data_IF_970670855590
#
_entry.id   IF_970670855590
#
_cell.length_a   1.000
_cell.length_b   1.000
_cell.length_c   1.000
_cell.angle_alpha   90.00
_cell.angle_beta   90.00
_cell.angle_gamma   90.00
#
_symmetry.space_group_name_H-M   'P 1'
#
loop_
_entity.id
_entity.type
_entity.pdbx_description
1 polymer ?
#
# COMPACT_ATOMS: atom_id res chain seq x y z
N UNK A 1 10.91 -10.51 3.59
CA UNK A 1 10.01 -11.12 4.01
C UNK A 1 8.91 -11.13 3.04
N UNK A 2 8.05 -12.62 3.45
CA UNK A 2 6.94 -12.65 2.30
C UNK A 2 5.63 -11.81 2.23
N UNK A 3 5.55 -11.35 1.26
CA UNK A 3 4.40 -11.01 1.35
C UNK A 3 3.24 -11.19 1.59
N UNK A 4 2.48 -10.35 2.45
CA UNK A 4 1.01 -11.27 2.95
C UNK A 4 -0.17 -11.53 2.22
N UNK A 5 -1.18 -12.35 2.35
CA UNK A 5 -2.06 -12.65 1.03
C UNK A 5 -3.05 -11.91 1.43
N UNK A 6 -3.83 -11.42 0.50
CA UNK A 6 -4.85 -10.20 0.62
C UNK A 6 -6.37 -11.42 1.47
N UNK A 7 -6.44 -11.49 2.63
CA UNK A 7 -8.10 -12.38 2.82
C UNK A 7 -9.14 -11.85 2.67
N UNK A 8 -8.95 -10.95 1.98
CA UNK A 8 -10.44 -10.75 1.09
C UNK A 8 -10.69 -10.70 -0.23
N UNK A 9 -11.92 -10.81 -1.09
CA UNK A 9 -12.18 -10.41 -2.42
C UNK A 9 -12.07 -9.73 -3.00
N UNK A 10 -10.61 -9.04 -3.21
CA UNK A 10 -9.54 -7.61 -3.84
C UNK A 10 -10.22 -7.43 -5.18
N UNK A 11 -10.64 -6.35 -5.71
CA UNK A 11 -10.83 -6.03 -6.95
C UNK A 11 -9.74 -6.13 -7.72
N UNK A 12 -9.53 -7.11 -9.05
CA UNK A 12 -8.59 -7.49 -9.86
C UNK A 12 -7.47 -6.24 -9.99
N UNK A 13 -7.61 -4.61 -9.94
CA UNK A 13 -6.77 -3.48 -10.30
C UNK A 13 -5.81 -3.65 -8.59
N UNK A 14 -6.57 -3.27 -7.51
CA UNK A 14 -6.35 -3.41 -6.14
C UNK A 14 -5.66 -4.62 -6.18
N UNK A 15 -5.54 -6.10 -5.98
CA UNK A 15 -5.07 -6.92 -6.15
C UNK A 15 -3.68 -7.03 -6.92
N UNK A 16 -3.67 -6.46 -8.08
CA UNK A 16 -2.65 -6.45 -8.99
C UNK A 16 -1.65 -4.93 -8.25
N UNK A 17 -2.19 -4.22 -7.47
CA UNK A 17 -1.19 -3.09 -7.18
C UNK A 17 -0.59 -3.37 -6.14
N UNK A 18 -1.65 -3.95 -5.05
CA UNK A 18 -0.72 -4.83 -3.97
C UNK A 18 0.39 -5.80 -4.52
N UNK A 19 0.40 -6.62 -5.11
CA UNK A 19 1.27 -7.50 -6.02
C UNK A 19 2.67 -6.42 -6.18
N UNK A 20 2.12 -5.59 -6.97
CA UNK A 20 3.08 -4.76 -7.53
C UNK A 20 4.35 -4.00 -6.04
N UNK A 21 4.01 -4.06 -4.98
CA UNK A 21 4.38 -3.06 -4.08
C UNK A 21 5.98 -4.39 -3.22
N UNK A 22 5.24 -5.92 -3.99
CA UNK A 22 6.54 -6.57 -3.49
C UNK A 22 7.20 -6.96 -4.70
N UNK A 23 7.29 -6.82 -6.13
CA UNK A 23 7.87 -6.41 -7.06
C UNK A 23 8.59 -5.61 -7.39
N UNK A 24 8.24 -4.04 -6.11
CA UNK A 24 9.04 -3.36 -6.42
C UNK A 24 10.41 -3.43 -5.25
N UNK A 25 11.82 -3.15 -6.07
CA UNK A 25 12.55 -2.99 -5.32
C UNK A 25 12.62 -2.09 -3.75
N UNK A 26 11.85 -1.92 -3.28
CA UNK A 26 11.43 -0.44 -2.29
C UNK A 26 10.56 -2.14 -1.35
N UNK A 27 10.11 -3.37 -1.24
CA UNK A 27 9.71 -4.07 -0.67
C UNK A 27 10.72 -4.65 0.08
N UNK A 28 11.91 -4.69 0.04
CA UNK A 28 13.10 -5.34 0.84
C UNK A 28 13.05 -4.43 2.28
N UNK A 29 12.49 -3.21 2.01
CA UNK A 29 12.73 -2.37 3.20
C UNK A 29 11.17 -2.78 3.97
N UNK A 30 10.00 -2.79 3.67
CA UNK A 30 8.69 -2.97 4.15
C UNK A 30 8.87 -4.18 5.44
N UNK A 31 8.33 -3.10 6.53
CA UNK A 31 7.88 -3.91 7.62
C UNK A 31 7.06 -4.41 7.85
N UNK A 32 6.20 -5.10 8.36
CA UNK A 32 5.16 -6.23 8.61
C UNK A 32 4.04 -4.67 9.13
N UNK A 33 3.79 -3.88 9.57
CA UNK A 33 3.24 -2.86 9.74
C UNK A 33 2.75 -1.77 8.25
N UNK A 34 4.14 -1.91 7.50
CA UNK A 34 3.93 -1.54 5.72
C UNK A 34 2.90 -2.32 5.38
N UNK A 35 3.30 -3.76 5.33
CA UNK A 35 2.14 -4.93 4.76
C UNK A 35 0.66 -4.47 5.46
N UNK A 36 0.50 -4.11 6.53
CA UNK A 36 -0.69 -4.28 6.91
C UNK A 36 -1.66 -2.93 6.47
N UNK A 37 -0.99 -1.88 6.25
CA UNK A 37 -1.23 -0.26 5.94
C UNK A 37 -1.58 -0.60 4.10
N UNK A 38 -0.71 -1.49 3.42
CA UNK A 38 -1.07 -1.68 2.09
C UNK A 38 -2.18 -2.71 1.90
N UNK A 39 -2.68 -3.72 3.02
CA UNK A 39 -3.96 -4.31 2.86
C UNK A 39 -5.09 -3.46 2.77
N UNK A 40 -4.61 -2.56 4.20
CA UNK A 40 -6.04 -1.85 4.23
C UNK A 40 -6.55 -0.23 3.13
N UNK A 41 -5.34 -0.31 2.40
CA UNK A 41 -5.09 0.79 1.45
C UNK A 41 -5.86 0.00 -0.23
N UNK A 42 -5.62 -1.49 -0.20
CA UNK A 42 -6.15 -2.51 -1.23
C UNK A 42 -7.77 -3.05 -0.58
N UNK A 43 -8.59 -2.85 0.67
CA UNK A 43 -9.45 -2.63 0.99
C UNK A 43 -10.28 -1.84 0.62
N UNK A 44 -9.64 -0.77 0.98
CA UNK A 44 -10.72 1.05 0.23
C UNK A 44 -10.51 1.15 -0.89
N UNK A 45 -9.46 0.35 -1.86
CA UNK A 45 -9.40 0.58 -3.32
C UNK A 45 -10.15 -0.03 -3.61
N UNK A 46 -10.52 -1.35 -3.33
CA UNK A 46 -11.21 -2.95 -3.81
C UNK A 46 -12.77 -2.16 -3.74
N UNK A 47 -13.61 -1.30 -2.22
CA UNK A 47 -14.64 -0.64 -2.18
C UNK A 47 -15.00 0.44 -2.77
N UNK A 48 -13.98 1.41 -2.80
CA UNK A 48 -14.28 2.37 -4.08
C UNK A 48 -14.28 1.74 -5.56
N UNK A 49 -13.91 0.98 -5.73
CA UNK A 49 -13.88 0.48 -7.47
C UNK A 49 -15.28 -0.61 -7.66
N UNK A 50 -15.40 -1.25 -6.52
CA UNK A 50 -17.09 -1.78 -6.62
C UNK A 50 -18.42 -0.85 -6.28
N UNK A 51 -17.93 -0.04 -6.09
CA UNK A 51 -18.84 1.11 -6.10
C UNK A 51 -19.71 1.74 -7.05
N UNK A 52 -18.87 1.76 -8.04
CA UNK A 52 -19.73 1.76 -9.82
C UNK A 52 -19.43 3.61 -9.79
N UNK A 53 -19.15 4.09 -8.37
CA UNK A 53 -18.82 6.04 -8.23
C UNK A 53 -17.39 6.02 -8.77
N UNK A 54 -17.55 7.45 -9.29
CA UNK A 54 -15.93 7.94 -9.58
C UNK A 54 -15.82 8.71 -8.44
N UNK A 55 -15.26 9.14 -7.41
CA UNK A 55 -14.92 10.01 -6.38
C UNK A 55 -13.38 10.87 -6.60
N UNK A 56 -13.87 11.73 -6.80
CA UNK A 56 -11.89 12.36 -7.08
C UNK A 56 -11.52 12.73 -5.57
N UNK A 57 -11.98 13.11 -4.84
CA UNK A 57 -11.52 13.36 -3.31
C UNK A 57 -10.68 11.49 -2.70
N UNK A 58 -12.05 10.40 -3.22
CA UNK A 58 -11.67 9.28 -2.64
C UNK A 58 -10.39 9.24 -3.12
N UNK A 59 -10.37 9.46 -3.98
CA UNK A 59 -8.99 8.60 -5.46
C UNK A 59 -8.08 9.68 -4.95
N UNK A 60 -8.24 10.53 -4.83
CA UNK A 60 -7.00 11.62 -3.98
C UNK A 60 -6.27 11.04 -2.87
N UNK A 61 -7.48 10.72 -1.77
CA UNK A 61 -7.18 10.38 -0.80
C UNK A 61 -6.23 8.98 -0.63
N UNK A 62 -6.73 8.16 -1.38
CA UNK A 62 -6.12 6.31 -1.57
C UNK A 62 -4.34 6.87 -2.21
N UNK A 63 -4.75 7.93 -3.20
CA UNK A 63 -3.24 8.11 -3.79
C UNK A 63 -2.40 8.79 -2.83
N UNK A 64 -2.77 9.51 -2.27
CA UNK A 64 -1.76 10.13 -1.09
C UNK A 64 -1.47 8.94 -0.07
N UNK A 65 -2.20 8.31 0.90
CA UNK A 65 -1.63 6.75 1.72
C UNK A 65 -1.01 6.10 0.73
N UNK A 66 -1.35 5.73 -0.48
CA UNK A 66 -0.26 4.93 -1.25
C UNK A 66 1.61 5.33 -1.23
N UNK A 67 1.15 7.25 -1.60
CA UNK A 67 3.04 7.87 -1.39
C UNK A 67 3.20 7.65 0.15
N UNK A 68 2.02 7.93 0.61
CA UNK A 68 2.97 7.71 2.26
C UNK A 68 3.75 5.94 2.53
N UNK A 69 2.81 5.06 2.00
CA UNK A 69 3.71 4.06 2.45
C UNK A 69 5.02 3.85 1.50
N UNK A 70 5.23 4.54 0.71
CA UNK A 70 6.40 4.61 0.40
C UNK A 70 7.53 5.70 0.77
N UNK A 71 6.92 6.77 1.30
CA UNK A 71 7.78 7.54 2.30
C UNK A 71 7.73 7.31 3.74
N UNK A 72 6.96 6.84 4.58
CA UNK A 72 7.10 5.95 5.87
C UNK A 72 8.14 5.14 6.59
N UNK A 73 8.81 4.56 4.83
CA UNK A 73 9.94 3.87 5.16
C UNK A 73 11.14 4.51 5.02
N UNK A 74 11.44 5.74 4.36
CA UNK A 74 12.77 6.53 4.34
C UNK A 74 12.42 7.18 5.13
N UNK A 75 11.55 7.48 6.12
CA UNK A 75 11.17 8.73 7.50
C UNK A 75 11.77 7.83 7.92
N UNK A 76 11.42 6.40 8.68
CA UNK A 76 11.87 6.02 9.50
C UNK A 76 12.92 5.10 9.66
N UNK A 77 13.56 5.13 8.72
CA UNK A 77 14.54 4.71 8.49
C UNK A 77 15.97 6.28 8.71
N UNK A 78 15.70 7.21 8.59
CA UNK A 78 16.08 8.55 9.01
C UNK A 78 15.97 8.80 10.69
N UNK A 79 14.78 8.22 10.93
CA UNK A 79 14.87 8.25 12.63
C UNK A 79 15.54 7.23 12.99
N UNK A 80 15.78 5.95 12.50
CA UNK A 80 16.57 5.08 13.03
C UNK A 80 18.22 5.16 13.17
N UNK A 81 18.29 6.05 12.39
CA UNK A 81 19.80 6.84 12.38
C UNK A 81 20.75 5.83 12.51
N UNK A 82 20.78 4.85 11.00
CA UNK A 82 21.55 3.62 10.54
C UNK A 82 22.02 4.64 8.96
N UNK A 83 23.25 5.14 9.51
CA UNK A 83 24.25 5.49 7.89
C UNK A 83 24.68 4.23 7.19
N UNK A 84 24.15 4.29 5.99
CA UNK A 84 24.84 3.83 4.84
C UNK A 84 26.49 4.00 4.35
#
# INVERSE_FOLDING_TARGET
MEQPPLDFPAHQVAAHWYRSLAESGQAVFYEPSDWAAAKLIAFDLTRHLHSGRVSAQMLAALWSAMNDLITTEAARWRVAGQPW
#
